data_IF_059597427850
#
_entry.id   IF_059597427850
#
_cell.length_a   1.000
_cell.length_b   1.000
_cell.length_c   1.000
_cell.angle_alpha   90.00
_cell.angle_beta   90.00
_cell.angle_gamma   90.00
#
_symmetry.space_group_name_H-M   'P 1'
#
loop_
_entity.id
_entity.type
_entity.pdbx_description
1 polymer ?
#
# COMPACT_ATOMS: atom_id res chain seq x y z
N UNK A 1 17.14 -12.69 11.24
CA UNK A 1 15.99 -12.14 10.23
C UNK A 1 14.91 -13.14 10.51
N UNK A 2 13.55 -12.74 11.38
CA UNK A 2 12.60 -13.54 11.31
C UNK A 2 11.72 -13.47 9.95
N UNK A 3 11.07 -14.44 9.37
CA UNK A 3 10.50 -14.57 8.26
C UNK A 3 9.43 -13.63 7.51
N UNK A 4 8.79 -12.94 8.99
CA UNK A 4 7.84 -12.20 9.36
C UNK A 4 8.68 -10.73 8.88
N UNK A 5 9.77 -10.74 8.81
CA UNK A 5 10.50 -8.83 8.69
C UNK A 5 10.25 -9.27 7.15
N UNK A 6 11.13 -10.69 6.25
CA UNK A 6 11.13 -10.49 5.17
C UNK A 6 9.96 -10.84 4.19
N UNK A 7 8.70 -11.07 5.02
CA UNK A 7 7.40 -10.85 4.59
C UNK A 7 6.73 -9.47 4.62
N UNK A 8 6.81 -8.89 5.13
CA UNK A 8 6.66 -7.06 5.42
C UNK A 8 7.57 -6.68 4.55
N UNK A 9 8.94 -6.83 4.20
CA UNK A 9 9.42 -5.99 3.19
C UNK A 9 8.84 -6.22 1.46
N UNK A 10 9.00 -7.25 1.65
CA UNK A 10 7.95 -8.24 0.33
C UNK A 10 7.18 -7.65 0.12
N UNK A 11 6.31 -7.44 0.82
CA UNK A 11 4.74 -6.93 0.66
C UNK A 11 4.89 -5.48 0.35
N UNK A 12 5.94 -4.32 1.41
CA UNK A 12 6.25 -3.43 1.26
C UNK A 12 6.75 -2.89 -0.19
N UNK A 13 7.77 -3.36 -0.49
CA UNK A 13 7.88 -3.71 -1.73
C UNK A 13 6.61 -3.71 -3.35
N UNK A 14 6.02 -4.52 -3.35
CA UNK A 14 4.54 -4.90 -3.76
C UNK A 14 3.79 -3.36 -3.64
N UNK A 15 3.58 -3.04 -2.26
CA UNK A 15 3.01 -1.96 -2.14
C UNK A 15 3.58 -0.79 -3.07
N UNK A 16 4.42 -0.58 -2.75
CA UNK A 16 5.17 0.70 -3.18
C UNK A 16 4.93 0.70 -5.00
N UNK A 17 5.68 -0.58 -5.41
CA UNK A 17 5.72 -0.35 -7.00
C UNK A 17 3.90 -0.01 -7.30
N UNK A 18 3.25 -1.00 -6.73
CA UNK A 18 1.77 -0.71 -7.30
C UNK A 18 1.60 0.88 -7.26
N UNK A 19 2.01 1.58 -6.03
CA UNK A 19 2.23 2.86 -5.77
C UNK A 19 2.44 3.70 -6.78
N UNK A 20 3.49 3.63 -7.10
CA UNK A 20 4.48 4.13 -8.43
C UNK A 20 3.73 4.10 -9.69
N UNK A 21 3.38 2.84 -10.07
CA UNK A 21 2.70 2.12 -11.23
C UNK A 21 1.49 3.14 -11.34
N UNK A 22 0.23 3.05 -10.40
CA UNK A 22 -0.69 4.00 -10.24
C UNK A 22 -0.65 5.16 -10.46
N UNK A 23 0.55 5.90 -9.94
CA UNK A 23 0.70 7.08 -10.30
C UNK A 23 1.30 7.27 -11.50
N UNK A 24 1.89 6.76 -12.46
CA UNK A 24 2.59 6.77 -13.73
C UNK A 24 1.25 6.53 -14.77
N UNK A 25 0.42 5.88 -14.53
CA UNK A 25 -1.04 5.57 -15.14
C UNK A 25 -1.71 6.85 -15.07
N UNK A 26 -1.88 7.71 -13.79
CA UNK A 26 -2.70 8.60 -13.48
C UNK A 26 -2.50 10.10 -14.19
N UNK A 27 -1.25 9.82 -14.82
CA UNK A 27 -0.93 11.17 -15.99
C UNK A 27 -0.34 11.01 -16.87
N UNK A 28 -0.76 9.40 -17.85
CA UNK A 28 -0.94 9.77 -18.69
C UNK A 28 -2.36 10.01 -19.21
N UNK A 29 -2.36 10.25 -20.69
CA UNK A 29 -3.71 10.26 -21.36
C UNK A 29 -4.31 9.11 -21.80
N UNK A 30 -4.42 8.71 -20.72
CA UNK A 30 -5.53 7.04 -21.28
C UNK A 30 -7.46 7.41 -21.25
N UNK A 31 -7.55 6.59 -21.51
CA UNK A 31 -9.10 6.48 -21.95
C UNK A 31 -10.05 6.79 -20.75
N UNK A 32 -9.58 7.67 -19.57
CA UNK A 32 -10.21 7.34 -18.43
C UNK A 32 -10.71 8.75 -18.05
N UNK A 33 -11.85 8.85 -17.62
CA UNK A 33 -12.18 10.58 -16.72
C UNK A 33 -11.39 10.84 -16.07
N UNK A 34 -11.66 12.22 -15.69
CA UNK A 34 -10.83 12.73 -14.67
C UNK A 34 -11.24 12.47 -13.11
N UNK A 35 -12.15 11.84 -13.12
CA UNK A 35 -12.69 11.10 -11.85
C UNK A 35 -11.97 10.27 -11.39
N UNK A 36 -12.08 9.37 -12.55
CA UNK A 36 -10.83 7.95 -12.88
C UNK A 36 -9.52 8.07 -12.49
N UNK A 37 -8.85 8.99 -13.36
CA UNK A 37 -7.50 9.57 -12.99
C UNK A 37 -7.27 10.10 -11.83
N UNK A 38 -8.34 10.41 -10.69
CA UNK A 38 -8.04 11.52 -9.76
C UNK A 38 -8.48 9.98 -8.38
N UNK A 39 -8.57 9.01 -8.69
CA UNK A 39 -9.08 7.41 -7.95
C UNK A 39 -7.70 7.13 -7.98
N UNK A 40 -7.37 6.71 -9.24
CA UNK A 40 -6.03 5.92 -9.65
C UNK A 40 -4.55 6.70 -8.46
N UNK A 41 -4.68 8.18 -9.16
CA UNK A 41 -4.04 8.98 -8.52
C UNK A 41 -4.16 8.91 -6.75
N UNK A 42 -4.86 9.08 -6.26
CA UNK A 42 -5.68 8.76 -4.59
C UNK A 42 -4.88 7.10 -4.29
N UNK A 43 -5.35 6.35 -5.18
CA UNK A 43 -5.06 4.58 -4.35
C UNK A 43 -3.43 4.93 -4.71
N UNK A 44 -2.21 5.00 -5.59
CA UNK A 44 -1.01 5.24 -6.05
C UNK A 44 -0.25 5.99 -4.90
N UNK A 45 -0.77 6.86 -4.45
CA UNK A 45 -0.11 7.47 -3.12
C UNK A 45 -0.42 6.88 -2.03
N UNK A 46 -1.89 5.91 -1.43
CA UNK A 46 -2.01 5.34 0.09
C UNK A 46 -1.22 4.27 -0.48
N UNK A 47 -0.94 3.41 -1.66
CA UNK A 47 -0.18 2.30 -1.71
C UNK A 47 1.37 2.81 -1.34
N UNK A 48 1.88 4.03 -1.95
CA UNK A 48 3.07 3.96 -1.36
C UNK A 48 3.30 4.17 -0.12
N UNK A 49 2.53 5.19 0.53
CA UNK A 49 2.39 5.39 1.73
C UNK A 49 2.16 4.17 2.80
N UNK A 50 2.19 3.16 2.71
CA UNK A 50 1.79 2.03 3.29
C UNK A 50 2.78 1.06 2.88
N UNK A 51 3.37 0.86 1.83
CA UNK A 51 4.65 0.66 1.35
C UNK A 51 5.92 1.08 1.96
N UNK A 52 6.12 2.61 2.46
CA UNK A 52 6.93 3.49 2.82
C UNK A 52 6.81 2.86 4.43
N UNK A 53 5.80 2.56 5.25
CA UNK A 53 5.29 2.60 6.32
C UNK A 53 5.79 1.19 6.67
N UNK A 54 5.91 0.31 5.92
CA UNK A 54 5.78 -1.46 5.91
C UNK A 54 7.38 -1.30 5.70
N UNK A 55 8.21 -0.43 4.86
CA UNK A 55 9.22 -0.75 4.68
C UNK A 55 10.29 -0.51 6.34
N UNK A 56 9.80 0.87 6.59
CA UNK A 56 10.02 1.07 8.05
C UNK A 56 10.16 0.23 9.24
N UNK A 57 8.75 -0.49 8.81
CA UNK A 57 8.40 -1.64 10.40
C UNK A 57 8.99 -2.51 9.90
N UNK A 58 9.18 -3.29 8.31
CA UNK A 58 10.15 -4.27 8.61
C UNK A 58 11.15 -4.08 8.91
N UNK A 59 12.09 -2.89 8.44
CA UNK A 59 13.65 -2.54 8.23
C UNK A 59 13.38 -2.65 10.13
N UNK A 60 12.41 -2.00 11.24
CA UNK A 60 12.58 -1.89 13.11
C UNK A 60 12.89 -3.81 13.18
N UNK A 61 11.59 -4.26 12.57
CA UNK A 61 11.73 -5.71 12.92
C UNK A 61 13.25 -6.93 13.13
N UNK A 62 13.68 -6.27 12.06
CA UNK A 62 14.93 -7.36 12.31
C UNK A 62 15.65 -6.99 12.97
N UNK A 63 15.92 -5.99 13.64
CA UNK A 63 16.64 -5.94 14.90
C UNK A 63 15.71 -6.52 16.36
N UNK A 64 14.50 -6.58 16.06
CA UNK A 64 13.46 -6.71 17.19
C UNK A 64 12.89 -8.40 16.81
N UNK A 65 13.78 -9.33 16.50
CA UNK A 65 13.59 -10.67 16.47
C UNK A 65 11.92 -11.50 17.70
N UNK A 66 12.29 -10.82 18.47
CA UNK A 66 11.03 -11.52 19.35
C UNK A 66 10.04 -10.87 19.16
N UNK A 67 9.69 -9.53 18.58
CA UNK A 67 8.54 -8.30 18.22
C UNK A 67 7.99 -8.72 16.37
N UNK A 68 8.88 -9.72 15.86
CA UNK A 68 8.38 -9.82 14.75
C UNK A 68 7.19 -9.94 14.31
N UNK A 69 6.35 -11.03 14.36
CA UNK A 69 5.38 -11.35 14.95
C UNK A 69 4.29 -10.61 15.46
N UNK A 70 4.51 -9.72 16.27
CA UNK A 70 3.22 -8.77 16.32
C UNK A 70 3.06 -7.76 15.18
N UNK A 71 4.59 -7.28 14.76
CA UNK A 71 4.74 -6.25 13.06
C UNK A 71 4.10 -7.02 12.36
N UNK A 72 4.48 -8.12 12.20
CA UNK A 72 3.60 -8.35 10.70
C UNK A 72 1.84 -8.59 11.03
N UNK A 73 1.53 -9.18 12.34
CA UNK A 73 -0.15 -9.02 12.63
C UNK A 73 -0.48 -7.05 12.42
N UNK A 74 0.43 -6.21 12.76
CA UNK A 74 -0.45 -4.51 12.92
C UNK A 74 -0.40 -4.61 11.19
N UNK A 75 0.81 -5.19 10.47
CA UNK A 75 1.13 -4.70 9.06
C UNK A 75 -0.39 -5.45 8.14
N UNK A 76 -0.93 -6.34 8.40
CA UNK A 76 -1.69 -7.27 7.53
C UNK A 76 -2.79 -6.37 8.22
N UNK A 77 -3.32 -6.16 9.37
CA UNK A 77 -4.66 -5.18 10.03
C UNK A 77 -4.49 -3.99 9.23
N UNK A 78 -3.46 -2.91 9.49
CA UNK A 78 -2.99 -1.83 8.66
C UNK A 78 -3.52 -1.82 7.04
N UNK A 79 -2.86 -2.76 6.15
CA UNK A 79 -3.32 -3.14 4.74
C UNK A 79 -5.19 -3.40 4.87
N UNK A 80 -5.86 -4.31 5.59
CA UNK A 80 -6.97 -4.45 6.00
C UNK A 80 -7.86 -3.23 5.90
N UNK A 81 -7.72 -2.09 6.90
CA UNK A 81 -7.80 -1.19 6.81
C UNK A 81 -8.28 -0.38 6.09
N UNK A 82 -6.95 0.08 4.97
CA UNK A 82 -6.65 0.82 4.28
C UNK A 82 -7.22 -0.14 2.83
N UNK A 83 -7.72 -1.14 3.07
CA UNK A 83 -8.69 -1.87 1.61
C UNK A 83 -10.09 -1.61 1.95
N UNK A 84 -10.48 -1.43 2.84
CA UNK A 84 -11.85 -0.58 3.67
C UNK A 84 -12.08 0.64 3.04
N UNK A 85 -10.98 1.51 3.44
CA UNK A 85 -10.92 3.39 3.03
C UNK A 85 -10.85 3.33 1.76
N UNK A 86 -10.40 2.55 0.81
CA UNK A 86 -10.16 2.42 -0.47
C UNK A 86 -11.44 1.86 -1.30
N UNK A 87 -11.67 1.02 -0.93
CA UNK A 87 -13.41 0.72 -1.69
C UNK A 87 -14.05 1.57 -1.51
N UNK A 88 -14.54 2.26 -0.01
CA UNK A 88 -15.11 3.53 0.06
C UNK A 88 -14.89 4.67 -0.55
N UNK A 89 -13.54 5.26 -0.85
CA UNK A 89 -13.12 6.46 -2.23
C UNK A 89 -13.80 5.35 -3.39
N UNK A 90 -13.45 4.42 -3.51
CA UNK A 90 -13.82 3.83 -5.11
C UNK A 90 -15.20 4.15 -5.46
N UNK A 91 -16.01 4.09 -4.49
CA UNK A 91 -17.67 4.15 -4.44
C UNK A 91 -17.80 5.37 -4.74
N UNK A 92 -17.36 6.88 -4.04
CA UNK A 92 -17.41 7.86 -3.91
C UNK A 92 -16.85 8.15 -5.65
N UNK A 93 -15.73 7.46 -6.53
CA UNK A 93 -15.82 8.13 -7.80
C UNK A 93 -16.47 7.34 -8.75
N UNK A 94 -17.46 6.59 -8.86
CA UNK A 94 -18.29 6.12 -9.09
C UNK A 94 -17.25 4.69 -10.40
N UNK A 95 -16.19 3.90 -9.70
CA UNK A 95 -15.85 3.52 -10.37
C UNK A 95 -16.38 2.14 -10.14
N UNK A 96 -16.96 1.85 -10.89
CA UNK A 96 -17.66 0.21 -10.22
C UNK A 96 -16.95 -0.97 -10.81
#
# INVERSE_FOLDING_TARGET
MGIESIIILFGSIGFVLMGLFALYMSTKENKTTKEQQQYIKINGLINIAIGAIGTIIGTISIFFKNSSRIAIIIFIVAIFIITIIQLSISRKYKIK
#
